data_IF_128614158110
#
_entry.id   IF_128614158110
#
_cell.length_a   1.000
_cell.length_b   1.000
_cell.length_c   1.000
_cell.angle_alpha   90.00
_cell.angle_beta   90.00
_cell.angle_gamma   90.00
#
_symmetry.space_group_name_H-M   'P 1'
#
loop_
_entity.id
_entity.type
_entity.pdbx_description
1 polymer ?
#
# COMPACT_ATOMS: atom_id res chain seq x y z
N UNK A 1 -13.36 7.13 -3.49
CA UNK A 1 -13.49 5.57 -3.06
C UNK A 1 -12.61 5.29 -3.94
N UNK A 2 -11.22 4.31 -3.73
CA UNK A 2 -10.57 3.44 -5.14
C UNK A 2 -10.40 2.07 -4.16
N UNK A 3 -10.15 1.70 -5.60
CA UNK A 3 -9.50 0.13 -5.70
C UNK A 3 -7.97 0.74 -5.46
N UNK A 4 -7.65 -0.48 -4.90
CA UNK A 4 -5.83 -0.10 -4.86
C UNK A 4 -5.08 -1.23 -5.79
N UNK A 5 -5.68 -2.51 -6.42
CA UNK A 5 -5.77 -2.87 -7.09
C UNK A 5 -5.84 -2.46 -8.56
N UNK A 6 -6.81 -2.05 -8.70
CA UNK A 6 -6.69 -1.10 -10.26
C UNK A 6 -6.00 -0.13 -10.06
N UNK A 7 -5.11 0.24 -9.46
CA UNK A 7 -4.54 1.79 -9.17
C UNK A 7 -3.26 1.26 -9.47
N UNK A 8 -2.92 0.37 -9.07
CA UNK A 8 -1.57 -0.46 -9.13
C UNK A 8 -1.67 -1.17 -10.47
N UNK A 9 -2.77 -1.12 -11.25
CA UNK A 9 -2.87 -1.89 -12.65
C UNK A 9 -2.68 -3.60 -12.62
N UNK A 10 -3.44 -3.54 -11.18
CA UNK A 10 -4.25 -5.07 -11.16
C UNK A 10 -5.56 -5.23 -11.60
N UNK A 11 -6.15 -6.42 -11.39
CA UNK A 11 -7.24 -6.77 -11.32
C UNK A 11 -8.26 -6.04 -10.38
N UNK A 12 -9.61 -5.68 -10.55
CA UNK A 12 -10.13 -5.45 -9.42
C UNK A 12 -10.63 -6.43 -8.28
N UNK A 13 -10.92 -5.29 -7.03
CA UNK A 13 -11.06 -6.73 -5.64
C UNK A 13 -12.59 -7.00 -6.11
N UNK A 14 -12.23 -8.69 -6.24
CA UNK A 14 -13.90 -9.35 -6.38
C UNK A 14 -14.21 -9.00 -5.37
N UNK A 15 -15.86 -9.27 -5.98
CA UNK A 15 -16.83 -9.33 -4.00
C UNK A 15 -16.70 -10.29 -3.59
N UNK A 16 -15.28 -10.02 -2.54
CA UNK A 16 -14.94 -10.76 -1.50
C UNK A 16 -15.32 -10.38 0.11
N UNK A 17 -15.56 -11.34 0.80
CA UNK A 17 -16.10 -11.18 2.11
C UNK A 17 -14.77 -10.50 2.68
N UNK A 18 -13.61 -11.01 2.55
CA UNK A 18 -12.38 -10.65 3.05
C UNK A 18 -11.62 -9.05 2.52
N UNK A 19 -12.56 -8.68 1.71
CA UNK A 19 -12.38 -6.96 1.04
C UNK A 19 -12.34 -6.31 2.44
N UNK A 20 -11.78 -5.43 2.53
CA UNK A 20 -11.83 -3.83 3.26
C UNK A 20 -11.43 -2.88 2.92
N UNK A 21 -11.74 -2.00 3.40
CA UNK A 21 -12.07 -0.42 3.26
C UNK A 21 -11.31 0.41 4.05
N UNK A 22 -9.82 0.90 3.80
CA UNK A 22 -9.08 1.57 4.62
C UNK A 22 -9.11 2.77 4.29
N UNK A 23 -9.74 3.36 5.72
CA UNK A 23 -9.74 5.14 5.61
C UNK A 23 -8.49 5.63 5.59
N UNK A 24 -8.12 7.19 4.92
CA UNK A 24 -6.90 7.77 4.46
C UNK A 24 -7.74 9.40 5.10
N UNK A 25 -6.94 9.55 5.97
CA UNK A 25 -6.98 11.10 6.28
C UNK A 25 -5.78 11.73 6.05
N UNK A 26 -5.82 12.70 5.44
CA UNK A 26 -4.56 13.45 4.98
C UNK A 26 -5.33 14.89 4.84
N UNK A 27 -4.96 16.02 6.19
CA UNK A 27 -5.49 17.80 5.61
C UNK A 27 -7.02 17.45 5.44
N UNK A 28 -7.08 17.97 4.08
CA UNK A 28 -9.00 17.95 4.35
C UNK A 28 -9.28 16.96 2.95
N UNK A 29 -8.23 15.62 2.82
CA UNK A 29 -8.65 14.61 2.00
C UNK A 29 -8.74 13.73 2.76
N UNK A 30 -10.01 12.75 2.47
CA UNK A 30 -11.00 11.80 3.46
C UNK A 30 -11.26 11.08 2.31
N UNK A 31 -10.96 9.72 2.11
CA UNK A 31 -10.90 9.10 1.02
C UNK A 31 -10.92 7.98 1.86
N UNK A 32 -11.30 6.30 1.35
CA UNK A 32 -11.27 5.18 1.16
C UNK A 32 -10.21 4.49 -0.09
N UNK A 33 -9.76 3.72 0.31
CA UNK A 33 -9.24 2.36 -0.20
C UNK A 33 -9.34 1.21 0.04
N UNK A 34 -9.96 0.67 -1.28
CA UNK A 34 -10.57 -0.68 -0.96
C UNK A 34 -9.04 -1.37 -1.37
N UNK A 35 -8.53 -3.05 -0.57
CA UNK A 35 -7.88 -3.46 -0.51
C UNK A 35 -8.58 -5.13 -0.56
N UNK A 36 -7.75 -6.16 -0.71
CA UNK A 36 -8.81 -7.55 -1.17
C UNK A 36 -9.00 -8.07 0.39
N UNK A 37 -7.85 -8.04 1.31
CA UNK A 37 -7.90 -8.80 2.48
C UNK A 37 -6.68 -7.62 3.32
N UNK A 38 -6.54 -8.04 4.78
CA UNK A 38 -6.07 -7.46 6.06
C UNK A 38 -5.46 -8.57 7.00
N UNK A 39 -4.40 -9.26 6.91
CA UNK A 39 -3.65 -10.81 7.34
C UNK A 39 -3.63 -9.93 9.01
N UNK A 40 -3.52 -8.38 9.06
CA UNK A 40 -3.67 -7.89 10.58
C UNK A 40 -2.18 -7.25 10.58
N UNK A 41 -1.30 -7.36 12.43
CA UNK A 41 -0.61 -6.18 12.03
C UNK A 41 0.23 -7.26 12.27
N UNK A 42 1.54 -6.47 11.69
CA UNK A 42 3.02 -7.43 11.25
C UNK A 42 4.12 -6.21 12.46
N UNK A 43 4.85 -6.82 13.26
CA UNK A 43 5.71 -5.42 13.84
C UNK A 43 7.21 -6.23 13.12
N UNK A 44 8.18 -5.20 12.65
CA UNK A 44 9.54 -5.41 12.19
C UNK A 44 10.34 -4.36 13.33
N UNK A 45 11.49 -5.55 13.08
CA UNK A 45 12.59 -4.85 14.61
C UNK A 45 13.56 -3.83 13.82
N UNK A 46 14.07 -3.38 14.01
CA UNK A 46 14.97 -1.88 13.01
C UNK A 46 16.39 -3.08 12.40
N UNK A 47 16.72 -4.49 13.13
CA UNK A 47 17.61 -5.30 12.40
C UNK A 47 17.20 -5.90 10.95
N UNK A 48 15.75 -6.02 10.93
CA UNK A 48 15.22 -6.55 10.15
C UNK A 48 14.99 -5.58 8.56
N UNK A 49 15.52 -4.33 8.70
CA UNK A 49 15.36 -3.22 7.73
C UNK A 49 15.95 -3.88 6.32
N UNK A 50 15.65 -3.93 5.30
CA UNK A 50 16.21 -4.61 4.17
C UNK A 50 17.16 -2.78 3.83
N UNK A 51 18.07 -3.47 2.99
CA UNK A 51 18.78 -2.63 2.71
C UNK A 51 18.30 -1.93 1.33
N UNK A 52 18.55 -0.19 0.60
CA UNK A 52 17.56 0.38 -0.37
C UNK A 52 17.64 -0.77 -1.83
N UNK A 53 18.91 -1.20 -1.80
CA UNK A 53 19.91 -2.09 -3.18
C UNK A 53 18.78 -3.29 -3.35
N UNK A 54 18.48 -3.70 -2.09
CA UNK A 54 17.71 -4.95 -2.06
C UNK A 54 15.89 -5.28 -2.99
N UNK A 55 15.66 -3.97 -2.81
CA UNK A 55 14.54 -3.19 -3.23
C UNK A 55 14.58 -3.08 -5.03
N UNK A 56 14.80 -4.05 -5.68
CA UNK A 56 14.84 -3.65 -7.25
C UNK A 56 13.01 -3.96 -7.63
N UNK A 57 12.38 -3.27 -7.71
CA UNK A 57 11.25 -3.42 -8.75
C UNK A 57 10.04 -2.15 -8.98
N UNK A 58 9.94 -2.05 -10.00
CA UNK A 58 8.94 -0.71 -10.33
C UNK A 58 7.66 0.03 -9.52
N UNK A 59 7.59 -0.85 -8.47
CA UNK A 59 6.57 -0.58 -7.91
C UNK A 59 6.89 0.59 -6.72
N UNK A 60 7.90 0.94 -6.69
CA UNK A 60 8.61 1.98 -5.76
C UNK A 60 7.94 3.29 -5.68
N UNK A 61 7.08 3.94 -6.46
CA UNK A 61 6.72 5.36 -6.31
C UNK A 61 6.01 4.99 -5.09
N UNK A 62 4.95 4.04 -4.41
CA UNK A 62 4.18 4.06 -3.54
C UNK A 62 5.09 3.23 -1.72
N UNK A 63 6.33 2.64 -2.54
CA UNK A 63 7.44 2.04 -1.42
C UNK A 63 8.09 2.27 -0.59
N UNK A 64 8.28 2.71 0.44
CA UNK A 64 8.76 3.69 1.67
C UNK A 64 10.08 2.90 2.13
N UNK A 65 10.14 1.71 1.65
CA UNK A 65 11.46 0.87 2.48
C UNK A 65 10.38 -0.35 2.36
N UNK A 66 11.84 -1.44 3.22
CA UNK A 66 11.17 -2.91 2.95
C UNK A 66 11.85 -3.66 4.80
N UNK A 67 11.20 -4.68 5.12
CA UNK A 67 11.96 -5.70 6.14
C UNK A 67 12.36 -6.78 5.08
N UNK A 68 13.17 -7.41 5.54
CA UNK A 68 13.29 -8.86 5.60
C UNK A 68 13.41 -9.52 6.91
N UNK A 69 11.92 -10.89 6.43
CA UNK A 69 12.90 -11.69 7.14
C UNK A 69 12.19 -13.20 6.97
N UNK A 70 12.79 -14.32 7.34
CA UNK A 70 12.41 -15.33 6.37
C UNK A 70 13.20 -15.63 5.36
N UNK A 71 14.04 -15.06 4.68
CA UNK A 71 13.99 -14.93 3.27
C UNK A 71 13.28 -13.81 2.46
N UNK A 72 12.27 -13.16 2.80
CA UNK A 72 11.28 -12.72 2.64
C UNK A 72 11.07 -11.31 2.52
N UNK A 73 11.35 -10.32 1.75
CA UNK A 73 10.84 -8.89 1.49
C UNK A 73 9.55 -8.28 1.60
N UNK A 74 9.38 -7.82 3.02
CA UNK A 74 8.16 -6.99 3.14
C UNK A 74 8.19 -5.54 2.92
N UNK A 75 7.88 -5.27 1.83
CA UNK A 75 7.58 -4.18 0.88
C UNK A 75 6.05 -3.03 2.29
N UNK A 76 6.85 -2.41 2.89
CA UNK A 76 5.68 -1.07 3.24
C UNK A 76 5.48 -0.39 2.00
N UNK A 77 3.70 -0.35 2.15
CA UNK A 77 3.12 0.09 1.49
C UNK A 77 2.90 1.64 2.18
N UNK A 78 3.30 2.90 1.46
CA UNK A 78 2.75 4.27 2.07
C UNK A 78 1.69 4.82 1.57
N UNK A 79 0.28 4.70 2.40
CA UNK A 79 -0.38 5.47 2.06
C UNK A 79 -0.38 6.98 2.21
N UNK A 80 0.59 7.43 2.68
CA UNK A 80 0.78 8.80 2.40
C UNK A 80 1.45 9.42 1.10
N UNK A 81 2.34 8.71 0.61
CA UNK A 81 2.53 8.49 -0.95
C UNK A 81 1.57 8.77 -1.81
N UNK A 82 0.71 7.13 -1.44
CA UNK A 82 -0.53 7.21 -2.70
C UNK A 82 -1.22 8.74 -2.93
N UNK A 83 -1.75 8.80 -0.96
CA UNK A 83 -2.59 10.32 -1.26
C UNK A 83 -2.05 11.57 -1.08
N UNK A 84 -0.20 12.13 -1.96
CA UNK A 84 -0.04 12.51 -2.59
C UNK A 84 -0.06 12.38 -4.10
N UNK A 85 -0.10 11.44 -4.76
CA UNK A 85 -0.39 11.23 -6.29
C UNK A 85 -1.37 11.92 -7.24
N UNK A 86 -1.01 12.31 -7.68
CA UNK A 86 -1.99 13.02 -8.83
C UNK A 86 -3.57 12.08 -9.15
N UNK A 87 -2.87 11.13 -9.77
CA UNK A 87 -3.97 9.82 -10.14
C UNK A 87 -4.85 9.88 -8.93
N UNK A 88 -4.12 9.48 -7.64
CA UNK A 88 -5.35 9.11 -6.70
C UNK A 88 -6.34 10.56 -6.43
N UNK A 89 -5.59 11.55 -6.16
CA UNK A 89 -6.78 13.21 -6.22
C UNK A 89 -7.34 13.21 -7.13
N UNK A 90 -7.13 12.37 -8.32
CA UNK A 90 -7.90 12.72 -9.85
C UNK A 90 -9.30 11.66 -9.65
N UNK A 91 -8.85 10.48 -9.12
CA UNK A 91 -9.82 9.27 -9.10
C UNK A 91 -10.70 9.75 -7.72
N UNK A 92 -10.19 10.48 -6.52
CA UNK A 92 -10.78 10.53 -5.33
C UNK A 92 -11.80 11.37 -4.71
N UNK A 93 -11.87 12.96 -5.62
CA UNK A 93 -12.17 13.80 -5.49
C UNK A 93 -13.75 13.49 -6.70
#
# INVERSE_FOLDING_TARGET
MVDLGVMLGHQPCGSSSKARLLSIKKDDLYSGVIVDEVFGLQTFSSHEKARPNELDSMDDAFVSGAFERDGEHWKVFSLYRLAESEDFLNVSA
#
